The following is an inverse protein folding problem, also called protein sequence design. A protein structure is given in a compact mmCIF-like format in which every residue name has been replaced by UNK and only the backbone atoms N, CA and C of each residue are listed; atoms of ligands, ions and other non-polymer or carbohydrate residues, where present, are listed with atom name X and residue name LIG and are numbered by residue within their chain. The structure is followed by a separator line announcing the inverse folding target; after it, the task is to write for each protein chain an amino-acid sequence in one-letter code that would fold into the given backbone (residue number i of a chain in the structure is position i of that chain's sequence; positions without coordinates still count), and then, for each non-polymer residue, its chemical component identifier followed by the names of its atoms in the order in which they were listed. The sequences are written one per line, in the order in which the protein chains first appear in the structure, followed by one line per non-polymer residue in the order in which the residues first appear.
data_IF_234336014695
#
_entry.id   IF_234336014695
#
_cell.length_a   1.000
_cell.length_b   1.000
_cell.length_c   1.000
_cell.angle_alpha   90.00
_cell.angle_beta   90.00
_cell.angle_gamma   90.00
#
_symmetry.space_group_name_H-M   'P 1'
#
loop_
_entity.id
_entity.type
_entity.pdbx_description
1 polymer ?
#
# COMPACT_ATOMS: atom_id res chain seq x y z
N UNK A 1 3.78 -5.09 -3.46
CA UNK A 1 4.03 -4.90 -2.14
C UNK A 1 5.68 -4.07 -2.38
N UNK A 2 6.72 -4.91 -3.04
CA UNK A 2 7.83 -4.47 -3.21
C UNK A 2 8.30 -3.14 -3.57
N UNK A 3 7.59 -2.43 -4.37
CA UNK A 3 7.87 -1.23 -4.87
C UNK A 3 7.35 -0.09 -3.57
N UNK A 4 6.52 -0.08 -2.71
CA UNK A 4 5.96 0.37 -1.46
C UNK A 4 6.82 0.76 -0.54
N UNK A 5 7.67 -0.80 -0.28
CA UNK A 5 8.76 -1.10 0.74
C UNK A 5 10.29 -0.43 -0.26
N UNK A 6 10.21 -0.54 -1.55
CA UNK A 6 11.60 0.20 -1.35
C UNK A 6 11.36 1.75 -2.13
N UNK A 7 10.05 2.59 -1.65
CA UNK A 7 9.82 3.52 -1.75
C UNK A 7 9.72 4.03 -0.47
N UNK A 8 9.64 2.76 0.96
CA UNK A 8 9.18 3.62 1.92
C UNK A 8 11.08 3.63 2.26
N UNK A 9 11.28 2.34 2.17
CA UNK A 9 13.54 2.67 2.35
C UNK A 9 14.10 3.84 1.57
N UNK A 10 13.70 4.19 0.52
CA UNK A 10 13.94 5.46 -0.06
C UNK A 10 14.10 6.45 0.42
N UNK A 11 12.59 6.83 1.12
CA UNK A 11 12.37 7.92 1.82
C UNK A 11 12.90 8.14 2.83
N UNK A 12 12.83 6.94 3.49
CA UNK A 12 13.83 6.67 4.88
C UNK A 12 14.94 7.09 4.85
N UNK A 13 16.15 6.98 3.94
CA UNK A 13 17.37 7.18 3.35
C UNK A 13 17.17 8.81 3.05
N UNK A 14 16.47 9.23 2.01
CA UNK A 14 16.63 10.69 1.30
C UNK A 14 16.10 11.21 2.43
N UNK A 15 15.18 11.68 3.09
CA UNK A 15 14.14 12.26 4.21
C UNK A 15 15.30 12.52 5.82
N UNK A 16 15.40 11.25 6.03
CA UNK A 16 15.32 11.41 7.44
C UNK A 16 16.99 10.84 7.65
N UNK A 17 17.50 10.54 6.44
CA UNK A 17 19.19 9.86 6.85
C UNK A 17 19.19 8.74 7.48
N UNK A 18 18.46 7.34 7.78
CA UNK A 18 18.21 6.62 8.58
C UNK A 18 19.35 5.62 8.14
N UNK A 19 19.65 5.12 8.38
CA UNK A 19 20.57 3.62 8.16
C UNK A 19 19.83 2.70 7.33
N UNK A 20 20.07 2.21 6.50
CA UNK A 20 19.27 1.09 5.83
C UNK A 20 19.53 -0.29 6.50
N UNK A 21 19.96 -0.51 7.24
CA UNK A 21 20.58 -2.21 7.90
C UNK A 21 19.75 -1.71 8.76
N UNK A 22 19.60 -0.86 9.69
CA UNK A 22 18.84 -0.75 10.56
C UNK A 22 17.56 -0.69 10.55
N UNK A 23 16.83 -0.14 9.47
CA UNK A 23 15.34 -0.38 9.47
C UNK A 23 14.49 -1.33 9.24
N UNK A 24 13.35 -1.61 10.25
CA UNK A 24 12.39 -2.75 10.01
C UNK A 24 11.10 -1.96 10.14
N UNK A 25 10.09 -3.02 9.13
CA UNK A 25 8.46 -2.39 9.06
C UNK A 25 8.04 -3.05 10.31
N UNK A 26 7.74 -1.76 10.99
CA UNK A 26 6.76 -1.63 11.76
C UNK A 26 5.71 -1.92 11.86
N UNK A 27 5.35 -1.35 10.66
CA UNK A 27 3.41 -1.89 10.60
C UNK A 27 3.27 -2.30 9.12
N UNK A 28 2.83 -2.81 8.43
CA UNK A 28 1.85 -2.74 7.15
C UNK A 28 0.43 -3.58 7.73
N UNK A 29 -0.26 -2.44 6.62
CA UNK A 29 -1.68 -2.89 6.87
C UNK A 29 -2.43 -1.99 5.28
N UNK A 30 -3.19 -2.95 4.90
CA UNK A 30 -3.89 -2.95 3.84
C UNK A 30 -5.98 -1.88 4.32
N UNK A 31 -5.49 -0.30 4.01
CA UNK A 31 -7.05 -0.34 3.87
C UNK A 31 -7.97 -0.06 2.41
N UNK A 32 -9.11 -0.01 2.95
CA UNK A 32 -10.28 0.09 1.68
C UNK A 32 -9.77 1.58 0.91
N UNK A 33 -10.03 1.65 -0.13
CA UNK A 33 -10.19 2.44 -1.30
C UNK A 33 -11.19 2.87 -1.72
N UNK A 34 -11.74 3.62 -2.51
CA UNK A 34 -12.48 3.58 -3.69
C UNK A 34 -12.66 2.61 -4.19
N UNK A 35 -14.25 2.39 -4.78
CA UNK A 35 -15.07 0.98 -5.51
C UNK A 35 -15.28 1.64 -6.72
N UNK A 36 -14.88 1.14 -7.78
CA UNK A 36 -15.22 1.99 -9.05
C UNK A 36 -16.33 1.07 -9.68
N UNK A 37 -17.73 1.76 -9.73
CA UNK A 37 -18.83 0.51 -10.57
C UNK A 37 -18.62 1.12 -12.06
N UNK A 38 -18.94 -0.51 -12.71
CA UNK A 38 -18.67 -0.58 -13.82
C UNK A 38 -19.92 -1.21 -14.39
N UNK A 39 -20.49 -1.30 -15.66
CA UNK A 39 -21.83 -1.83 -15.97
C UNK A 39 -20.98 -3.23 -17.23
N UNK A 40 -21.82 -4.15 -16.95
CA UNK A 40 -21.37 -5.30 -17.78
C UNK A 40 -22.70 -5.55 -18.52
N UNK A 41 -22.77 -5.55 -19.86
CA UNK A 41 -23.91 -6.15 -20.90
C UNK A 41 -24.11 -7.40 -20.62
N UNK A 42 -25.47 -7.60 -20.47
CA UNK A 42 -25.79 -8.92 -20.28
C UNK A 42 -27.24 -9.59 -20.96
N UNK A 43 -28.01 -11.07 -21.64
CA UNK A 43 -28.54 -11.08 -22.68
C UNK A 43 -29.93 -10.03 -22.18
N UNK A 44 -30.85 -9.83 -23.06
CA UNK A 44 -32.13 -9.32 -23.19
C UNK A 44 -32.26 -7.91 -22.49
N UNK A 45 -31.24 -7.21 -22.96
CA UNK A 45 -31.64 -5.91 -22.60
C UNK A 45 -30.88 -5.68 -20.96
N UNK A 46 -30.42 -6.12 -20.20
CA UNK A 46 -30.32 -6.65 -19.00
C UNK A 46 -28.44 -6.04 -18.84
N UNK A 47 -28.18 -5.04 -17.37
CA UNK A 47 -27.28 -4.96 -17.50
C UNK A 47 -26.81 -5.29 -15.95
N UNK A 48 -25.61 -6.28 -15.84
CA UNK A 48 -25.18 -6.23 -14.96
C UNK A 48 -24.35 -5.29 -13.88
N UNK A 49 -23.95 -5.41 -12.69
CA UNK A 49 -22.82 -4.15 -11.82
C UNK A 49 -21.31 -5.04 -11.69
N UNK A 50 -20.81 -4.95 -12.44
CA UNK A 50 -19.21 -4.80 -11.63
C UNK A 50 -18.96 -4.43 -10.95
N UNK A 51 -17.62 -4.33 -10.01
CA UNK A 51 -17.12 -3.69 -9.17
C UNK A 51 -15.27 -3.80 -9.20
N UNK A 52 -15.09 -2.69 -9.22
CA UNK A 52 -13.63 -2.96 -9.50
C UNK A 52 -12.83 -1.89 -8.41
N UNK A 53 -12.49 -3.11 -7.38
CA UNK A 53 -12.34 -2.71 -5.77
C UNK A 53 -10.93 -1.74 -6.27
N UNK A 54 -10.66 -0.72 -5.10
CA UNK A 54 -9.07 -0.40 -5.34
C UNK A 54 -8.77 -0.49 -3.59
N UNK A 55 -7.02 -0.22 -3.27
CA UNK A 55 -6.95 -0.34 -1.87
C UNK A 55 -5.53 0.81 -1.38
N UNK A 56 -5.48 0.79 -0.57
CA UNK A 56 -4.30 1.94 0.03
C UNK A 56 -3.39 1.20 0.89
N UNK A 57 -2.11 0.79 0.07
CA UNK A 57 -1.32 -0.19 1.06
C UNK A 57 -0.37 1.12 1.79
N UNK A 58 -0.25 1.46 3.25
CA UNK A 58 0.46 1.81 3.72
C UNK A 58 1.44 0.72 4.89
N UNK A 59 2.63 1.52 4.43
CA UNK A 59 4.13 0.64 5.31
C UNK A 59 4.37 1.49 5.77
N UNK A 60 4.56 1.40 7.21
CA UNK A 60 5.58 2.21 8.12
C UNK A 60 7.00 1.32 8.43
N UNK A 61 8.14 1.78 8.66
CA UNK A 61 9.24 1.81 8.82
C UNK A 61 9.79 2.68 10.12
N UNK A 62 10.59 2.02 10.80
CA UNK A 62 11.20 2.56 12.15
C UNK A 62 12.66 1.95 12.30
N UNK A 63 13.13 2.41 12.90
CA UNK A 63 14.93 2.29 13.61
C UNK A 63 14.87 1.51 14.35
N UNK A 64 15.35 0.54 14.63
CA UNK A 64 15.51 -0.20 15.79
C UNK A 64 16.82 0.80 16.72
N UNK A 65 15.59 0.77 17.66
CA UNK A 65 16.69 1.29 19.24
C UNK A 65 17.14 -0.02 19.83
N UNK A 66 18.62 0.41 19.73
CA UNK A 66 19.57 -0.14 20.52
C UNK A 66 18.80 -0.03 21.66
N UNK A 67 18.42 -0.80 22.63
CA UNK A 67 18.57 -0.78 24.31
C UNK A 67 19.63 -1.16 24.67
N UNK A 68 20.09 -0.24 25.57
CA UNK A 68 21.60 -0.42 25.58
C UNK A 68 21.46 -1.48 27.07
#
# INVERSE_FOLDING_TARGET
MSKALQSAIANAENNHQLDVDRLFVKEAFVGKAITMRRFRPRARGRTGRLRKPFSHLTVVVSERQETV
#
